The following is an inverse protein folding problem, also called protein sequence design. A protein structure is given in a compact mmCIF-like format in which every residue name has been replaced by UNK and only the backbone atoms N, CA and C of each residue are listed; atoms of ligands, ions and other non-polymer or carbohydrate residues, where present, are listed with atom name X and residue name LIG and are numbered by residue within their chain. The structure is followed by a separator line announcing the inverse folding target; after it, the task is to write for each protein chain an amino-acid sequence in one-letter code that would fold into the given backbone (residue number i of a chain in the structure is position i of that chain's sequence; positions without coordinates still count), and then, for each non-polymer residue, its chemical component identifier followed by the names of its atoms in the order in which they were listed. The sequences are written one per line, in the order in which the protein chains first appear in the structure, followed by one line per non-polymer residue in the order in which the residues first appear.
data_IF_791447769302
#
_entry.id   IF_791447769302
#
_cell.length_a   1.000
_cell.length_b   1.000
_cell.length_c   1.000
_cell.angle_alpha   90.00
_cell.angle_beta   90.00
_cell.angle_gamma   90.00
#
_symmetry.space_group_name_H-M   'P 1'
#
loop_
_entity.id
_entity.type
_entity.pdbx_description
1 polymer ?
#
# COMPACT_ATOMS: atom_id res chain seq x y z
N UNK A 1 -13.56 23.51 -26.80
CA UNK A 1 -13.34 22.34 -26.14
C UNK A 1 -11.89 22.16 -26.63
N UNK A 2 -10.77 22.35 -25.95
CA UNK A 2 -9.59 22.01 -26.57
C UNK A 2 -8.96 21.05 -25.64
N UNK A 3 -9.43 20.52 -24.77
CA UNK A 3 -8.92 20.03 -23.44
C UNK A 3 -9.33 18.54 -23.38
N UNK A 4 -10.21 18.38 -24.07
CA UNK A 4 -10.73 16.67 -23.85
C UNK A 4 -10.30 15.70 -24.75
N UNK A 5 -9.91 14.40 -24.63
CA UNK A 5 -9.34 13.51 -25.38
C UNK A 5 -10.32 13.04 -26.47
N UNK A 6 -10.25 12.52 -27.97
CA UNK A 6 -11.37 11.79 -28.29
C UNK A 6 -11.45 10.60 -27.56
N UNK A 7 -12.64 10.34 -27.54
CA UNK A 7 -13.19 8.85 -26.60
C UNK A 7 -13.14 9.01 -25.36
N UNK A 8 -13.31 10.33 -24.52
CA UNK A 8 -13.54 10.37 -23.15
C UNK A 8 -14.66 10.03 -22.81
N UNK A 9 -15.30 9.30 -21.70
CA UNK A 9 -16.25 8.77 -21.15
C UNK A 9 -16.39 10.27 -19.90
N UNK A 10 -17.44 10.40 -19.46
CA UNK A 10 -17.83 10.71 -18.20
C UNK A 10 -18.18 10.27 -16.64
N UNK A 11 -17.75 10.62 -15.73
CA UNK A 11 -18.32 10.49 -14.49
C UNK A 11 -19.49 11.54 -14.25
N UNK A 12 -20.26 10.95 -13.35
CA UNK A 12 -21.42 11.87 -13.21
C UNK A 12 -21.71 11.89 -11.65
N UNK A 13 -20.94 12.70 -10.56
CA UNK A 13 -20.92 12.86 -9.55
C UNK A 13 -21.79 13.66 -8.70
N UNK A 14 -23.19 13.21 -8.12
CA UNK A 14 -24.47 13.28 -7.99
C UNK A 14 -24.50 13.71 -5.86
N UNK A 15 -24.27 15.00 -5.60
CA UNK A 15 -24.46 14.66 -4.37
C UNK A 15 -25.21 15.26 -4.01
N UNK A 16 -26.36 15.46 -2.79
CA UNK A 16 -27.73 15.77 -2.32
C UNK A 16 -28.22 15.55 -1.07
N UNK A 17 -29.37 16.39 -0.52
CA UNK A 17 -30.23 16.12 0.54
C UNK A 17 -31.13 15.51 0.37
N UNK A 18 -32.23 15.06 0.66
CA UNK A 18 -33.23 14.23 0.51
C UNK A 18 -33.81 14.32 2.17
N UNK A 19 -35.26 14.89 2.57
CA UNK A 19 -35.90 15.34 3.78
C UNK A 19 -36.45 13.67 4.22
N UNK A 20 -36.89 13.08 3.45
CA UNK A 20 -37.07 11.56 3.56
C UNK A 20 -36.17 10.60 4.14
N UNK A 21 -35.05 11.10 4.26
CA UNK A 21 -33.63 9.79 4.59
C UNK A 21 -33.15 10.01 5.82
N UNK A 22 -33.55 9.32 6.76
CA UNK A 22 -32.68 9.13 8.08
C UNK A 22 -31.13 9.09 8.35
N UNK A 23 -30.31 8.33 6.85
CA UNK A 23 -29.05 7.99 6.89
C UNK A 23 -28.51 8.32 5.39
N UNK A 24 -27.01 8.37 5.11
CA UNK A 24 -26.77 8.20 4.00
C UNK A 24 -26.77 7.16 3.33
N UNK A 25 -27.21 7.57 1.90
CA UNK A 25 -27.37 6.17 0.86
C UNK A 25 -26.25 6.25 -0.29
N UNK A 26 -25.08 5.57 -0.56
CA UNK A 26 -24.33 5.12 -1.75
C UNK A 26 -24.59 4.78 -2.96
N UNK A 27 -24.47 4.86 -4.03
CA UNK A 27 -24.43 4.36 -4.72
C UNK A 27 -23.37 4.55 -6.03
N UNK A 28 -22.49 3.74 -5.91
CA UNK A 28 -21.24 4.06 -7.60
C UNK A 28 -21.69 2.64 -8.68
N UNK A 29 -22.29 3.25 -9.59
CA UNK A 29 -22.70 2.72 -11.18
C UNK A 29 -21.51 2.65 -12.08
N UNK A 30 -21.48 1.56 -12.79
CA UNK A 30 -20.62 1.79 -14.05
C UNK A 30 -21.35 1.08 -14.90
N UNK A 31 -21.91 1.84 -15.95
CA UNK A 31 -22.37 1.33 -17.40
C UNK A 31 -21.81 0.03 -17.89
N UNK A 32 -22.34 -0.76 -18.46
CA UNK A 32 -21.67 -1.60 -19.87
C UNK A 32 -21.59 -0.95 -20.95
N UNK A 33 -21.44 0.60 -21.38
CA UNK A 33 -21.19 1.05 -22.18
C UNK A 33 -21.63 2.45 -21.91
N UNK A 34 -20.63 3.24 -22.27
CA UNK A 34 -21.02 5.16 -22.43
C UNK A 34 -22.03 5.33 -23.05
N UNK A 35 -23.58 6.15 -22.68
CA UNK A 35 -24.50 6.40 -23.04
C UNK A 35 -24.52 8.16 -22.49
N UNK A 36 -25.24 9.35 -23.45
CA UNK A 36 -25.84 10.25 -23.65
C UNK A 36 -27.07 9.98 -22.65
N UNK A 37 -26.97 10.57 -21.47
CA UNK A 37 -28.03 10.03 -20.60
C UNK A 37 -28.60 11.68 -20.31
N UNK A 38 -29.29 12.23 -21.22
CA UNK A 38 -30.26 13.71 -21.71
C UNK A 38 -28.94 14.46 -20.97
N UNK A 39 -29.30 15.26 -20.27
CA UNK A 39 -28.08 16.75 -20.05
C UNK A 39 -28.18 16.72 -18.61
N UNK A 40 -27.64 15.35 -18.08
CA UNK A 40 -26.76 15.46 -16.86
C UNK A 40 -25.02 15.82 -16.73
N UNK A 41 -24.53 16.13 -18.42
CA UNK A 41 -23.25 16.66 -18.62
C UNK A 41 -23.68 17.74 -18.98
N UNK A 42 -22.91 18.52 -18.65
CA UNK A 42 -22.47 20.07 -19.41
C UNK A 42 -22.32 20.08 -20.83
N UNK A 43 -21.43 19.00 -21.21
CA UNK A 43 -20.61 18.86 -22.29
C UNK A 43 -21.11 17.21 -22.60
N UNK A 44 -21.55 17.54 -24.13
CA UNK A 44 -22.23 15.96 -24.85
C UNK A 44 -21.13 14.98 -24.60
N UNK A 45 -20.70 14.36 -23.58
CA UNK A 45 -19.64 12.98 -23.56
C UNK A 45 -20.54 11.75 -23.14
N UNK A 46 -20.42 10.87 -23.31
CA UNK A 46 -21.00 9.56 -23.05
C UNK A 46 -20.70 9.78 -21.40
N UNK A 47 -21.58 9.33 -20.84
CA UNK A 47 -21.38 8.84 -19.10
C UNK A 47 -21.18 7.57 -18.63
N UNK A 48 -20.15 6.91 -18.27
CA UNK A 48 -20.02 5.57 -17.80
C UNK A 48 -20.01 5.22 -16.49
N UNK A 49 -19.75 6.31 -15.45
CA UNK A 49 -19.92 6.10 -14.48
C UNK A 49 -21.04 6.87 -13.03
N UNK A 50 -21.57 6.68 -12.63
CA UNK A 50 -22.54 7.47 -11.93
C UNK A 50 -22.26 6.87 -10.54
N UNK A 51 -21.85 8.61 -9.23
CA UNK A 51 -21.94 8.39 -7.87
C UNK A 51 -22.94 9.14 -7.73
N UNK A 52 -23.99 8.44 -6.69
CA UNK A 52 -24.80 9.08 -6.15
C UNK A 52 -24.71 9.10 -4.53
N UNK A 53 -24.51 9.72 -4.15
CA UNK A 53 -24.80 10.18 -2.73
C UNK A 53 -26.52 11.06 -2.39
N UNK A 54 -27.00 10.37 -1.54
CA UNK A 54 -27.58 11.38 -0.86
C UNK A 54 -27.93 11.17 0.98
N UNK A 55 -28.18 12.32 1.45
CA UNK A 55 -28.19 12.19 2.93
C UNK A 55 -29.50 13.00 3.28
N UNK A 56 -29.31 12.62 4.82
CA UNK A 56 -30.51 13.74 5.64
C UNK A 56 -30.02 15.02 5.38
N UNK A 57 -31.04 16.12 5.66
CA UNK A 57 -30.68 17.13 6.24
C UNK A 57 -30.14 17.62 7.10
N UNK A 58 -29.46 18.93 6.71
CA UNK A 58 -27.87 19.07 7.47
C UNK A 58 -26.58 18.14 7.50
N UNK A 59 -26.81 17.45 6.37
CA UNK A 59 -25.43 16.74 5.89
C UNK A 59 -24.42 17.11 4.57
N UNK A 60 -25.40 18.53 3.82
CA UNK A 60 -25.02 18.70 2.38
C UNK A 60 -23.41 19.62 2.82
N UNK A 61 -22.99 19.88 3.47
CA UNK A 61 -21.76 20.15 3.59
C UNK A 61 -20.81 18.83 3.46
N UNK A 62 -20.99 17.54 4.38
CA UNK A 62 -20.10 16.72 4.39
C UNK A 62 -20.36 15.98 3.08
N UNK A 63 -21.52 15.72 2.42
CA UNK A 63 -21.68 15.16 1.23
C UNK A 63 -21.08 15.87 -0.17
N UNK A 64 -21.09 17.31 -0.22
CA UNK A 64 -20.15 17.80 -0.97
C UNK A 64 -18.80 17.67 -0.54
N UNK A 65 -18.37 18.00 0.28
CA UNK A 65 -16.45 17.29 0.42
C UNK A 65 -16.61 15.78 -0.17
N UNK A 66 -17.13 14.69 0.32
CA UNK A 66 -17.12 13.64 -0.26
C UNK A 66 -17.45 13.15 -1.70
N UNK A 67 -18.02 14.36 -2.16
CA UNK A 67 -18.30 14.38 -3.37
C UNK A 67 -17.04 14.62 -4.34
N UNK A 68 -16.13 15.49 -3.75
CA UNK A 68 -15.44 16.01 -4.62
C UNK A 68 -14.24 15.14 -4.01
N UNK A 69 -14.15 14.47 -3.18
CA UNK A 69 -13.31 13.51 -2.54
C UNK A 69 -13.22 12.27 -3.85
N UNK A 70 -14.32 11.86 -4.41
CA UNK A 70 -14.89 10.92 -5.67
C UNK A 70 -14.55 11.34 -6.36
N UNK A 71 -14.74 12.79 -6.83
CA UNK A 71 -13.80 13.86 -7.87
C UNK A 71 -12.49 13.11 -8.17
N UNK A 72 -11.54 13.93 -7.67
CA UNK A 72 -10.62 13.68 -7.25
C UNK A 72 -10.15 12.32 -7.63
N UNK A 73 -10.59 11.41 -6.56
CA UNK A 73 -9.97 9.62 -6.99
C UNK A 73 -10.66 9.15 -8.65
N UNK A 74 -11.70 9.51 -9.14
CA UNK A 74 -11.70 9.22 -10.47
C UNK A 74 -10.87 10.20 -11.25
N UNK A 75 -9.98 11.15 -11.03
CA UNK A 75 -9.53 11.51 -12.02
C UNK A 75 -7.71 10.59 -11.93
N UNK A 76 -7.65 10.10 -10.66
CA UNK A 76 -6.81 8.88 -10.87
C UNK A 76 -6.63 7.89 -12.05
N UNK A 77 -5.21 8.08 -12.43
CA UNK A 77 -4.94 7.14 -13.74
C UNK A 77 -5.14 5.70 -13.14
N UNK A 78 -4.61 5.49 -11.86
CA UNK A 78 -4.42 3.79 -11.69
C UNK A 78 -5.77 3.51 -11.04
N UNK A 79 -6.78 4.21 -10.12
CA UNK A 79 -8.35 3.94 -9.62
C UNK A 79 -8.78 3.78 -10.94
N UNK A 80 -8.80 4.68 -11.84
CA UNK A 80 -9.38 5.04 -13.03
C UNK A 80 -9.59 3.59 -13.88
N UNK A 81 -8.55 3.08 -14.19
CA UNK A 81 -8.08 1.45 -15.03
C UNK A 81 -8.88 0.64 -13.95
N UNK A 82 -8.67 0.96 -12.46
CA UNK A 82 -9.51 -0.66 -11.23
C UNK A 82 -10.79 -0.54 -11.39
N UNK A 83 -11.55 1.08 -11.54
CA UNK A 83 -12.71 1.06 -11.58
C UNK A 83 -13.52 0.61 -12.90
N UNK A 84 -12.64 0.89 -14.32
CA UNK A 84 -13.00 -0.05 -15.19
C UNK A 84 -12.77 -1.42 -15.35
N UNK A 85 -12.31 -2.26 -14.29
CA UNK A 85 -12.15 -3.36 -14.31
C UNK A 85 -12.74 -4.34 -13.53
N UNK A 86 -13.00 -3.83 -12.49
CA UNK A 86 -13.49 -4.10 -11.40
C UNK A 86 -14.89 -4.84 -11.72
N UNK A 87 -15.07 -6.28 -11.21
CA UNK A 87 -16.17 -6.68 -11.00
C UNK A 87 -16.71 -7.09 -9.82
N UNK A 88 -16.40 -6.97 -8.50
CA UNK A 88 -17.14 -7.19 -7.19
C UNK A 88 -16.85 -5.39 -6.46
N UNK A 89 -17.22 -5.17 -5.41
CA UNK A 89 -17.24 -4.20 -4.41
C UNK A 89 -15.31 -3.72 -4.09
N UNK A 90 -14.81 -5.22 -3.58
CA UNK A 90 -13.33 -5.55 -3.36
C UNK A 90 -12.55 -4.85 -3.85
N UNK A 91 -12.60 -4.85 -5.19
CA UNK A 91 -11.10 -4.34 -6.23
C UNK A 91 -11.64 -2.95 -6.42
N UNK A 92 -12.60 -2.13 -6.25
CA UNK A 92 -12.95 -0.80 -5.89
C UNK A 92 -12.45 -0.43 -4.50
N UNK A 93 -12.46 -1.01 -3.21
CA UNK A 93 -11.87 -0.83 -1.85
C UNK A 93 -10.78 -0.88 -2.36
N UNK A 94 -10.30 -2.02 -2.93
CA UNK A 94 -8.28 -2.06 -2.48
C UNK A 94 -8.08 -0.75 -4.02
N UNK A 95 -8.57 -0.15 -4.48
CA UNK A 95 -8.08 1.21 -5.42
C UNK A 95 -8.47 2.22 -4.64
N UNK A 96 -9.37 1.86 -3.70
CA UNK A 96 -9.15 3.75 -2.82
C UNK A 96 -8.08 3.14 -1.70
N UNK A 97 -7.97 1.71 -1.01
CA UNK A 97 -6.50 1.79 -0.42
C UNK A 97 -5.19 2.47 -1.10
N UNK A 98 -5.12 1.92 -2.08
CA UNK A 98 -4.16 1.99 -3.07
C UNK A 98 -3.50 3.79 -3.04
N UNK A 99 -4.57 4.54 -3.28
CA UNK A 99 -5.09 5.75 -3.66
C UNK A 99 -4.29 6.57 -2.55
N UNK A 100 -5.40 6.16 -1.85
CA UNK A 100 -4.95 6.59 -0.37
C UNK A 100 -3.93 6.64 0.64
N UNK A 101 -2.61 5.30 0.07
CA UNK A 101 -1.30 4.65 0.59
C UNK A 101 -0.36 5.53 -0.39
N UNK A 102 -0.80 6.88 -1.23
CA UNK A 102 0.50 7.67 -1.85
C UNK A 102 0.02 8.49 -2.41
N UNK A 103 -1.03 9.17 -0.92
CA UNK A 103 -1.33 10.79 -0.73
C UNK A 103 -0.70 11.42 0.01
N UNK A 104 -0.09 12.34 -0.05
CA UNK A 104 0.58 13.23 0.57
C UNK A 104 -0.43 14.26 1.68
N UNK A 105 -0.70 13.67 2.72
CA UNK A 105 -1.38 14.65 4.07
C UNK A 105 -0.48 15.94 3.86
N UNK A 106 -1.56 16.79 4.06
CA UNK A 106 -0.77 18.10 4.64
C UNK A 106 -1.54 18.08 6.22
N UNK A 107 -0.46 18.46 7.24
CA UNK A 107 -0.91 18.48 8.61
C UNK A 107 -1.89 19.83 9.36
N UNK A 108 -3.16 19.90 9.70
CA UNK A 108 -3.68 21.04 10.07
C UNK A 108 -2.44 21.99 11.04
N UNK A 109 -3.00 23.47 10.54
CA UNK A 109 -1.52 24.07 11.64
C UNK A 109 -0.12 24.25 11.31
N UNK A 110 0.11 22.98 10.57
CA UNK A 110 1.51 22.46 10.16
C UNK A 110 2.12 23.93 9.40
N UNK A 111 0.94 24.01 8.47
CA UNK A 111 1.22 24.80 6.67
C UNK A 111 0.72 25.87 6.96
N UNK A 112 1.37 26.87 6.37
CA UNK A 112 0.88 28.01 5.88
C UNK A 112 0.19 28.50 4.70
N UNK A 113 -1.05 28.17 4.38
CA UNK A 113 -1.60 28.25 2.86
C UNK A 113 -1.29 29.03 2.39
N UNK A 114 -0.82 30.21 2.54
CA UNK A 114 0.15 31.31 1.44
C UNK A 114 1.00 30.99 0.96
N UNK A 115 2.17 30.14 1.46
CA UNK A 115 3.50 29.66 0.83
C UNK A 115 3.18 28.44 -0.43
N UNK A 116 3.39 29.12 -0.80
CA UNK A 116 3.16 28.14 -2.76
C UNK A 116 4.18 26.97 -2.50
N UNK A 117 3.38 26.15 -2.32
CA UNK A 117 4.70 24.82 -2.88
C UNK A 117 5.18 24.71 -3.92
N UNK A 118 6.61 24.92 -4.64
CA UNK A 118 7.05 24.77 -5.90
C UNK A 118 6.89 23.45 -6.34
N UNK A 119 6.26 23.38 -7.66
CA UNK A 119 5.85 22.03 -8.08
C UNK A 119 7.37 21.60 -8.72
N UNK A 120 7.61 20.15 -8.28
CA UNK A 120 8.27 19.51 -8.35
C UNK A 120 9.27 19.37 -10.05
N UNK A 121 10.33 19.14 -9.68
CA UNK A 121 11.20 19.86 -10.97
C UNK A 121 10.90 18.43 -12.18
N UNK A 122 10.61 17.34 -11.79
CA UNK A 122 9.92 16.14 -12.11
C UNK A 122 8.85 15.89 -11.47
N UNK A 123 7.99 14.98 -12.92
CA UNK A 123 6.42 14.57 -12.17
C UNK A 123 6.54 12.97 -12.01
N UNK A 124 6.78 12.52 -10.38
CA UNK A 124 7.25 11.44 -9.99
C UNK A 124 6.42 10.39 -10.92
N UNK A 125 7.27 8.91 -11.15
CA UNK A 125 6.78 7.96 -11.88
C UNK A 125 5.82 7.36 -11.26
N UNK A 126 4.94 7.40 -12.08
CA UNK A 126 3.74 6.60 -11.66
C UNK A 126 3.06 4.67 -12.20
N UNK A 127 4.65 4.37 -13.08
CA UNK A 127 4.96 2.73 -13.01
C UNK A 127 5.13 2.09 -12.08
N UNK A 128 5.43 2.61 -10.69
CA UNK A 128 5.64 1.24 -9.50
C UNK A 128 4.36 1.72 -8.56
N UNK A 129 3.38 2.21 -8.87
CA UNK A 129 1.75 2.05 -8.83
C UNK A 129 1.03 0.94 -9.64
N UNK A 130 1.87 0.85 -11.02
CA UNK A 130 1.18 -0.54 -12.14
C UNK A 130 1.35 -1.46 -11.42
N UNK A 131 2.91 -1.61 -11.03
CA UNK A 131 3.08 -2.91 -10.58
C UNK A 131 2.14 -3.61 -9.37
N UNK A 132 2.01 -5.08 -9.38
CA UNK A 132 1.31 -5.44 -7.95
C UNK A 132 2.40 -5.39 -6.95
N UNK A 133 2.19 -4.40 -5.79
CA UNK A 133 2.44 -4.94 -4.82
C UNK A 133 2.50 -5.86 -4.15
N UNK A 134 3.68 -6.82 -3.58
CA UNK A 134 3.34 -7.86 -2.88
C UNK A 134 2.16 -7.88 -1.66
N UNK A 135 1.00 -8.59 -2.08
CA UNK A 135 -0.44 -8.36 -0.93
C UNK A 135 0.09 -9.18 0.06
N UNK A 136 0.37 -7.89 1.35
CA UNK A 136 -0.02 -8.77 2.70
C UNK A 136 -1.70 -9.20 2.55
N UNK A 137 -1.99 -10.44 2.43
CA UNK A 137 -3.32 -10.65 2.62
C UNK A 137 -3.87 -10.54 3.26
N UNK A 138 -5.05 -9.76 3.32
CA UNK A 138 -6.01 -9.67 4.25
C UNK A 138 -7.01 -10.43 3.59
N UNK A 139 -7.66 -11.39 5.14
CA UNK A 139 -8.78 -11.84 4.97
C UNK A 139 -10.09 -11.99 4.64
N UNK A 140 -10.92 -12.16 3.32
CA UNK A 140 -12.49 -12.19 3.72
C UNK A 140 -13.04 -12.48 2.24
N UNK A 141 -13.78 -13.67 2.29
CA UNK A 141 -14.43 -13.95 0.87
C UNK A 141 -13.88 -14.47 -0.42
N UNK A 142 -13.07 -16.15 0.05
CA UNK A 142 -13.57 -17.27 -1.25
C UNK A 142 -14.32 -18.33 0.13
N UNK A 143 -15.56 -18.40 -0.04
CA UNK A 143 -16.20 -20.02 0.35
C UNK A 143 -16.39 -20.20 -0.97
N UNK A 144 -16.31 -21.65 -1.59
CA UNK A 144 -16.18 -23.20 -0.81
C UNK A 144 -15.32 -23.99 -1.69
N UNK A 145 -14.03 -24.93 -1.04
CA UNK A 145 -13.52 -25.64 -1.08
C UNK A 145 -11.81 -24.92 -0.96
N UNK A 146 -11.55 -26.05 -0.26
CA UNK A 146 -10.08 -26.38 0.48
C UNK A 146 -9.76 -25.61 1.14
N UNK A 147 -9.88 -25.72 2.90
CA UNK A 147 -9.05 -25.20 3.78
C UNK A 147 -7.42 -25.79 3.61
N UNK A 148 -6.77 -25.22 2.36
CA UNK A 148 -5.26 -24.65 2.64
C UNK A 148 -4.81 -24.18 3.99
N UNK A 149 -4.97 -24.20 4.99
CA UNK A 149 -4.49 -23.27 6.05
C UNK A 149 -2.98 -22.87 5.91
N UNK A 150 -2.99 -21.50 6.24
CA UNK A 150 -1.81 -20.82 6.18
C UNK A 150 -0.59 -21.56 7.21
N UNK A 151 -0.60 -23.24 6.61
CA UNK A 151 0.87 -23.92 7.30
C UNK A 151 1.48 -23.41 6.67
N UNK A 152 2.73 -22.71 7.55
CA UNK A 152 4.07 -22.58 7.16
C UNK A 152 4.96 -24.03 7.16
N UNK A 153 4.88 -24.70 5.88
CA UNK A 153 5.52 -26.34 6.53
C UNK A 153 6.47 -26.61 7.16
N UNK A 154 7.14 -25.42 7.57
CA UNK A 154 8.31 -25.39 8.78
C UNK A 154 8.05 -25.47 10.08
N UNK A 155 7.07 -25.38 10.18
CA UNK A 155 5.98 -25.12 11.73
C UNK A 155 5.22 -26.64 12.11
N UNK A 156 5.53 -27.49 11.19
CA UNK A 156 4.84 -28.67 11.45
C UNK A 156 5.44 -29.49 12.90
N UNK A 157 4.60 -30.03 13.78
CA UNK A 157 5.12 -30.73 14.95
C UNK A 157 5.90 -32.05 14.12
N UNK A 158 7.03 -32.07 13.95
CA UNK A 158 7.77 -33.33 13.57
C UNK A 158 7.92 -34.38 14.40
N UNK A 159 7.06 -34.41 15.82
CA UNK A 159 7.21 -35.62 16.78
C UNK A 159 8.00 -36.11 16.93
N UNK A 160 9.60 -35.45 16.57
CA UNK A 160 10.80 -36.19 17.31
C UNK A 160 11.68 -35.08 17.66
N UNK A 161 12.49 -35.11 19.11
CA UNK A 161 13.39 -34.09 19.70
C UNK A 161 14.24 -33.97 18.45
N UNK A 162 14.43 -32.59 18.00
CA UNK A 162 14.97 -31.69 16.93
C UNK A 162 14.79 -32.14 16.01
N UNK A 163 13.87 -32.46 15.59
CA UNK A 163 13.65 -32.75 14.11
C UNK A 163 12.59 -31.88 13.33
N UNK A 164 12.34 -30.34 14.06
CA UNK A 164 12.02 -29.23 13.24
C UNK A 164 14.10 -29.03 12.60
N UNK A 165 15.02 -28.72 13.33
CA UNK A 165 16.49 -28.78 13.06
C UNK A 165 16.90 -29.51 11.90
N UNK A 166 16.25 -30.91 11.69
CA UNK A 166 16.88 -31.86 11.21
C UNK A 166 15.96 -31.15 9.75
N UNK A 167 15.19 -31.04 9.46
CA UNK A 167 14.57 -30.47 8.49
C UNK A 167 14.98 -28.81 7.78
N UNK A 168 15.18 -28.21 8.85
CA UNK A 168 15.88 -26.84 8.38
C UNK A 168 17.21 -27.33 8.02
N UNK A 169 18.48 -27.58 8.58
CA UNK A 169 19.49 -27.95 8.32
C UNK A 169 19.67 -28.97 6.88
N UNK A 170 18.62 -29.81 6.55
CA UNK A 170 18.24 -30.34 5.00
C UNK A 170 18.01 -29.76 3.77
N UNK A 171 16.94 -28.69 4.21
CA UNK A 171 16.43 -27.45 3.44
C UNK A 171 17.69 -26.41 3.01
N UNK A 172 18.44 -26.34 4.03
CA UNK A 172 19.88 -25.39 3.57
C UNK A 172 20.85 -25.79 3.48
N UNK A 173 21.79 -26.89 3.81
CA UNK A 173 22.49 -27.70 2.92
C UNK A 173 23.25 -27.16 1.56
N UNK A 174 21.86 -27.09 0.73
CA UNK A 174 22.24 -26.77 -0.39
C UNK A 174 22.78 -25.76 -0.82
N UNK A 175 22.83 -24.42 -0.26
CA UNK A 175 22.66 -23.10 0.21
C UNK A 175 24.12 -22.67 0.53
N UNK A 176 24.50 -23.74 1.69
CA UNK A 176 25.87 -23.33 2.50
C UNK A 176 26.84 -23.56 1.48
N UNK A 177 26.97 -23.68 0.40
CA UNK A 177 28.27 -23.65 -1.00
C UNK A 177 28.00 -22.40 -1.25
N UNK A 178 26.76 -21.59 -1.35
CA UNK A 178 27.16 -20.25 -2.29
C UNK A 178 27.18 -19.06 -1.03
N UNK A 179 26.58 -19.39 0.17
CA UNK A 179 26.72 -18.74 1.53
C UNK A 179 28.79 -18.15 1.78
N UNK A 180 29.21 -19.67 1.51
CA UNK A 180 30.89 -19.62 1.67
C UNK A 180 31.38 -18.51 0.57
N UNK A 181 30.48 -18.81 -0.64
CA UNK A 181 31.60 -18.27 -1.53
C UNK A 181 31.18 -16.18 -1.22
N UNK A 182 29.45 -16.11 -1.25
CA UNK A 182 29.07 -15.37 -0.81
C UNK A 182 30.05 -14.33 0.06
N UNK A 183 30.24 -15.14 1.01
CA UNK A 183 30.85 -14.33 2.72
C UNK A 183 32.76 -13.93 2.31
N UNK A 184 33.12 -14.70 1.03
CA UNK A 184 34.33 -13.94 0.65
C UNK A 184 34.13 -12.21 -0.55
N UNK A 185 33.10 -11.77 -0.09
CA UNK A 185 32.85 -10.68 -0.72
C UNK A 185 33.30 -9.99 -0.01
N UNK A 186 34.24 -8.82 -0.45
CA UNK A 186 35.15 -7.59 0.28
C UNK A 186 34.46 -6.92 1.14
N UNK A 187 33.57 -6.66 0.90
CA UNK A 187 32.38 -5.91 1.84
C UNK A 187 32.55 -6.63 2.91
N UNK A 188 31.90 -7.69 2.64
CA UNK A 188 31.52 -9.10 3.92
C UNK A 188 32.81 -9.06 4.51
N UNK A 189 34.03 -8.90 4.03
CA UNK A 189 35.68 -9.49 4.86
C UNK A 189 35.61 -7.88 5.86
N UNK A 190 35.25 -7.14 4.99
CA UNK A 190 35.43 -5.75 5.70
C UNK A 190 34.86 -5.43 7.01
N UNK A 191 33.56 -6.49 7.00
CA UNK A 191 32.35 -6.41 7.78
C UNK A 191 32.94 -7.28 9.26
N UNK A 192 33.40 -8.78 8.79
CA UNK A 192 33.94 -9.42 9.84
C UNK A 192 35.25 -8.86 10.11
N UNK A 193 35.98 -7.75 10.28
CA UNK A 193 36.98 -7.52 11.03
C UNK A 193 37.28 -5.68 11.59
N UNK A 194 36.00 -5.32 10.70
CA UNK A 194 35.12 -4.23 11.78
C UNK A 194 34.27 -4.83 13.17
N UNK A 195 33.82 -6.10 12.83
CA UNK A 195 32.78 -6.61 13.97
C UNK A 195 34.06 -7.02 15.34
N UNK A 196 34.89 -7.34 14.69
CA UNK A 196 36.43 -8.57 15.31
C UNK A 196 36.86 -7.34 16.40
N UNK A 197 37.87 -6.22 15.75
CA UNK A 197 38.45 -5.27 16.36
C UNK A 197 36.99 -4.23 16.80
N UNK A 198 35.99 -4.16 16.88
CA UNK A 198 35.05 -3.50 18.01
C UNK A 198 34.73 -4.40 18.95
N UNK A 199 34.27 -5.58 18.70
CA UNK A 199 34.54 -6.01 20.19
C UNK A 199 35.89 -7.03 20.95
N UNK A 200 36.86 -6.46 20.29
CA UNK A 200 37.81 -7.30 20.85
C UNK A 200 38.69 -5.79 21.67
N UNK A 201 38.30 -4.50 21.08
CA UNK A 201 38.60 -3.33 21.74
C UNK A 201 38.52 -3.55 23.57
N UNK A 202 37.36 -3.31 23.40
CA UNK A 202 36.27 -3.39 24.80
C UNK A 202 37.33 -4.16 25.92
N UNK A 203 37.35 -5.88 25.14
CA UNK A 203 37.91 -6.57 26.09
C UNK A 203 39.45 -6.44 26.28
N UNK A 204 40.32 -6.12 25.37
CA UNK A 204 41.58 -5.51 25.56
C UNK A 204 41.69 -4.55 26.97
N UNK A 205 40.66 -3.47 26.83
CA UNK A 205 40.40 -2.21 27.57
C UNK A 205 40.03 -2.60 29.03
N UNK A 206 39.36 -3.61 29.11
CA UNK A 206 38.46 -4.02 30.23
C UNK A 206 39.62 -5.13 31.18
N UNK A 207 40.53 -6.01 30.22
CA UNK A 207 41.69 -6.97 30.37
C UNK A 207 42.62 -6.34 31.46
N UNK A 208 43.27 -5.12 30.60
CA UNK A 208 44.00 -3.93 31.34
C UNK A 208 44.32 -3.37 32.15
N UNK A 209 42.87 -2.66 32.36
CA UNK A 209 42.20 -2.28 33.58
C UNK A 209 42.17 -3.09 34.92
N UNK A 210 41.47 -4.08 34.38
CA UNK A 210 41.69 -5.28 35.85
C UNK A 210 42.67 -5.97 35.81
N UNK A 211 43.84 -6.13 35.41
CA UNK A 211 45.23 -6.27 35.69
C UNK A 211 46.38 -5.53 36.10
N UNK A 212 46.00 -3.81 35.67
CA UNK A 212 46.55 -3.45 36.55
C UNK A 212 45.58 -2.55 38.53
N UNK A 213 44.49 -3.23 38.57
CA UNK A 213 43.66 -3.39 39.12
C UNK A 213 44.22 -4.26 40.35
N UNK A 214 44.51 -5.21 40.02
CA UNK A 214 44.33 -6.47 40.69
C UNK A 214 46.16 -6.98 40.71
N UNK A 215 47.31 -5.96 40.59
CA UNK A 215 48.53 -5.99 40.86
C UNK A 215 49.11 -6.89 39.80
N UNK A 216 48.94 -7.12 38.54
CA UNK A 216 49.04 -8.64 37.65
C UNK A 216 49.21 -9.72 38.26
N UNK A 217 48.27 -9.86 39.41
CA UNK A 217 47.88 -11.74 39.91
C UNK A 217 47.01 -12.39 38.51
N UNK A 218 46.50 -12.03 38.15
CA UNK A 218 45.53 -12.42 36.73
C UNK A 218 46.80 -12.11 35.13
#
# INVERSE_FOLDING_TARGET
MRKIPAGAEAANIMVGELDCLTYQVVALVRLCEGRNIGDITEVPIPTRFLFILLGPPGSQGKNVEIGRSMSTIMVDEVFREVAYRARNRQHILAGVDEFLDQVTALPPGGWDPKIRIEPPQSVPSQEARKVPKPQAKSPTEEEEEEEESHFDPTLERTGRLFGGLVADIKRKIPWYISDFKDALHIQCVASIIFLYLATLTPNVTFGGLLGQATDQYM
#
